data_IF_993483473596
#
_entry.id   IF_993483473596
#
_cell.length_a   1.000
_cell.length_b   1.000
_cell.length_c   1.000
_cell.angle_alpha   90.00
_cell.angle_beta   90.00
_cell.angle_gamma   90.00
#
_symmetry.space_group_name_H-M   'P 1'
#
loop_
_entity.id
_entity.type
_entity.pdbx_description
1 polymer ?
#
# COMPACT_ATOMS: atom_id res chain seq x y z
N UNK A 1 0.92 19.79 -14.39
CA UNK A 1 -0.02 19.17 -13.15
C UNK A 1 -0.86 17.80 -13.75
N UNK A 2 -1.34 16.84 -13.26
CA UNK A 2 -2.67 16.31 -13.75
C UNK A 2 -3.61 16.83 -12.98
N UNK A 3 -3.98 17.84 -13.86
CA UNK A 3 -5.36 18.83 -13.66
C UNK A 3 -5.96 19.08 -12.10
N UNK A 4 -5.42 18.86 -11.52
CA UNK A 4 -5.99 19.26 -9.87
C UNK A 4 -5.23 19.93 -9.01
N UNK A 5 -3.90 20.05 -9.26
CA UNK A 5 -3.08 20.53 -8.22
C UNK A 5 -2.05 20.03 -7.58
N UNK A 6 -2.18 18.54 -7.44
CA UNK A 6 -1.36 17.33 -6.55
C UNK A 6 -2.57 16.50 -6.45
N UNK A 7 -2.08 15.30 -5.85
CA UNK A 7 -2.42 13.95 -5.29
C UNK A 7 -2.02 13.38 -4.49
N UNK A 8 -2.46 12.34 -4.18
CA UNK A 8 -2.03 11.38 -3.24
C UNK A 8 -2.55 10.15 -3.45
N UNK A 9 -1.36 8.95 -3.95
CA UNK A 9 -1.63 7.70 -4.16
C UNK A 9 -1.10 6.63 -3.24
N UNK A 10 -1.87 5.93 -2.84
CA UNK A 10 -1.96 4.90 -1.68
C UNK A 10 -2.05 3.33 -2.27
N UNK A 11 -0.56 2.80 -1.97
CA UNK A 11 -0.69 1.65 -2.31
C UNK A 11 -0.82 0.39 -1.14
N UNK A 12 -1.73 -0.72 -1.48
CA UNK A 12 -1.98 -1.79 -0.45
C UNK A 12 -1.09 -2.78 -0.36
N UNK A 13 0.13 -2.78 -0.05
CA UNK A 13 1.52 -3.52 0.82
C UNK A 13 0.79 -4.62 1.92
N UNK A 14 1.47 -5.38 2.49
CA UNK A 14 1.46 -6.42 3.85
C UNK A 14 2.29 -6.35 4.77
N UNK A 15 2.43 -6.52 6.07
CA UNK A 15 3.38 -6.28 6.52
C UNK A 15 4.41 -7.98 6.37
N UNK A 16 3.88 -8.20 5.61
CA UNK A 16 4.80 -9.58 4.53
C UNK A 16 5.54 -9.16 4.12
N UNK A 17 6.10 -7.59 3.56
CA UNK A 17 6.85 -6.48 3.20
C UNK A 17 8.13 -6.38 4.17
N UNK A 18 7.87 -6.55 5.01
CA UNK A 18 8.99 -6.44 6.80
C UNK A 18 8.75 -7.61 7.28
N UNK A 19 7.90 -8.27 7.55
CA UNK A 19 8.20 -9.60 8.26
C UNK A 19 8.14 -10.54 7.97
N UNK A 20 8.55 -11.63 7.25
CA UNK A 20 8.28 -12.91 6.14
C UNK A 20 8.03 -13.95 7.10
N UNK A 21 7.14 -14.62 6.21
CA UNK A 21 6.61 -16.43 7.08
C UNK A 21 7.32 -17.46 6.38
N UNK A 22 7.54 -18.05 6.91
CA UNK A 22 7.83 -19.97 6.01
C UNK A 22 6.82 -20.07 5.46
N UNK A 23 7.12 -20.26 3.80
CA UNK A 23 5.73 -20.58 2.69
C UNK A 23 5.41 -19.30 2.05
N UNK A 24 5.91 -18.30 2.19
CA UNK A 24 5.22 -16.86 1.55
C UNK A 24 6.27 -16.07 0.57
N UNK A 25 7.50 -16.65 0.62
CA UNK A 25 8.14 -15.92 -0.26
C UNK A 25 7.74 -15.58 -1.77
N UNK A 26 7.38 -15.99 -2.57
CA UNK A 26 6.28 -15.07 -3.54
C UNK A 26 6.01 -14.11 -3.39
N UNK A 27 5.08 -14.85 -1.98
CA UNK A 27 4.18 -13.29 -1.73
C UNK A 27 4.76 -11.69 -0.97
N UNK A 28 5.61 -12.38 -0.19
CA UNK A 28 6.62 -11.67 0.46
C UNK A 28 7.31 -11.11 -0.71
N UNK A 29 7.75 -11.21 -1.75
CA UNK A 29 8.93 -10.89 -2.58
C UNK A 29 8.10 -9.66 -3.50
N UNK A 30 6.47 -9.87 -3.96
CA UNK A 30 5.50 -9.49 -4.46
C UNK A 30 5.13 -7.71 -3.42
N UNK A 31 4.65 -8.16 -2.38
CA UNK A 31 4.26 -7.20 -1.34
C UNK A 31 5.76 -5.94 -1.06
N UNK A 32 7.17 -6.71 -0.68
CA UNK A 32 8.18 -5.76 -0.60
C UNK A 32 8.36 -5.40 -1.73
N UNK A 33 8.56 -5.92 -3.23
CA UNK A 33 8.38 -4.88 -4.70
C UNK A 33 7.58 -3.55 -4.55
N UNK A 34 6.12 -4.18 -4.28
CA UNK A 34 5.51 -2.23 -3.75
C UNK A 34 6.06 -1.85 -3.23
N UNK A 35 6.79 -1.71 -2.05
CA UNK A 35 7.66 -0.58 -1.43
C UNK A 35 8.82 0.24 -1.85
N UNK A 36 9.47 -0.80 -2.94
CA UNK A 36 10.53 -0.17 -3.85
C UNK A 36 9.53 0.56 -5.01
N UNK A 37 8.53 0.08 -5.74
CA UNK A 37 7.90 0.52 -6.42
C UNK A 37 7.02 2.27 -5.63
N UNK A 38 6.70 2.03 -4.68
CA UNK A 38 6.50 3.63 -3.62
C UNK A 38 6.99 4.28 -3.84
N UNK A 39 8.74 3.69 -3.43
CA UNK A 39 9.67 5.19 -2.74
C UNK A 39 10.18 5.32 -4.36
N UNK A 40 10.68 4.89 -5.62
CA UNK A 40 10.50 5.39 -6.58
C UNK A 40 9.71 5.91 -7.24
N UNK A 41 8.70 5.83 -7.60
CA UNK A 41 7.37 6.50 -7.69
C UNK A 41 7.17 7.93 -6.63
N UNK A 42 7.27 8.18 -5.63
CA UNK A 42 7.13 9.22 -4.84
C UNK A 42 8.60 10.24 -5.15
N UNK A 43 9.65 9.54 -5.93
CA UNK A 43 10.80 10.32 -6.34
C UNK A 43 10.49 10.85 -7.43
N UNK A 44 10.24 10.06 -8.38
CA UNK A 44 9.20 11.00 -9.71
C UNK A 44 8.47 11.33 -9.83
N UNK A 45 7.58 11.37 -8.92
CA UNK A 45 6.25 12.40 -8.71
C UNK A 45 6.60 13.65 -7.95
N UNK A 46 7.58 13.85 -7.05
CA UNK A 46 7.82 14.99 -6.27
C UNK A 46 7.55 16.09 -6.90
N UNK A 47 8.15 16.24 -7.93
CA UNK A 47 7.86 17.76 -8.77
C UNK A 47 6.33 18.28 -9.10
N UNK A 48 5.13 17.00 -8.85
CA UNK A 48 4.11 17.28 -9.32
C UNK A 48 2.90 17.50 -7.86
N UNK A 49 3.64 17.51 -7.06
CA UNK A 49 3.20 17.69 -5.37
C UNK A 49 2.08 16.76 -5.59
N UNK A 50 2.24 15.14 -5.91
CA UNK A 50 1.77 13.86 -5.80
C UNK A 50 2.50 13.19 -4.68
N UNK A 51 1.83 12.81 -3.23
CA UNK A 51 2.53 11.75 -2.51
C UNK A 51 2.12 10.72 -2.55
N UNK A 52 3.05 9.24 -2.19
CA UNK A 52 2.99 8.05 -3.11
C UNK A 52 3.47 7.51 -1.07
N UNK A 53 2.55 6.37 -0.58
CA UNK A 53 2.60 6.20 0.38
C UNK A 53 2.23 4.48 0.56
N UNK A 54 2.46 3.40 0.78
CA UNK A 54 2.55 2.08 0.85
C UNK A 54 1.88 1.89 2.14
N UNK A 55 0.56 1.01 2.23
CA UNK A 55 0.02 0.86 3.53
C UNK A 55 0.49 -0.78 3.62
N UNK A 56 0.85 -1.14 5.08
CA UNK A 56 1.29 -2.31 5.41
C UNK A 56 0.81 -2.81 6.30
N UNK A 57 -0.94 -3.77 6.14
CA UNK A 57 -1.98 -4.49 6.68
C UNK A 57 -1.01 -5.55 7.50
N UNK A 58 -1.10 -5.87 9.00
CA UNK A 58 -1.22 -7.19 9.48
C UNK A 58 -2.32 -7.95 8.92
N UNK A 59 -2.42 -9.02 9.65
CA UNK A 59 -3.57 -9.87 9.75
C UNK A 59 -4.85 -9.11 10.05
N UNK A 60 -6.08 -8.95 9.10
CA UNK A 60 -7.26 -8.33 9.19
C UNK A 60 -7.89 -9.28 9.52
N UNK A 61 -8.92 -8.83 10.49
CA UNK A 61 -10.10 -9.46 11.42
C UNK A 61 -10.97 -9.88 10.14
N UNK A 62 -11.64 -10.72 9.53
CA UNK A 62 -12.95 -10.62 8.75
C UNK A 62 -13.99 -9.71 9.11
N UNK A 63 -14.51 -9.31 8.16
CA UNK A 63 -15.61 -7.93 8.96
C UNK A 63 -16.28 -8.63 9.74
N UNK A 64 -16.74 -7.95 10.87
CA UNK A 64 -17.65 -8.44 12.17
C UNK A 64 -18.97 -9.38 11.36
N UNK A 65 -19.27 -10.38 11.49
CA UNK A 65 -20.85 -10.67 10.94
C UNK A 65 -21.70 -10.22 12.08
N UNK A 66 -22.21 -8.81 11.24
CA UNK A 66 -23.45 -8.28 12.54
C UNK A 66 -23.06 -6.65 11.44
N UNK A 67 -22.12 -6.08 11.29
CA UNK A 67 -22.13 -4.45 10.71
C UNK A 67 -22.54 -4.67 9.00
N UNK A 68 -24.18 -4.85 9.21
CA UNK A 68 -24.84 -4.42 7.87
C UNK A 68 -25.03 -2.97 8.19
N UNK A 69 -24.20 -1.99 7.82
CA UNK A 69 -24.22 -0.76 7.45
C UNK A 69 -26.18 0.07 7.83
N UNK A 70 -26.14 0.59 8.68
CA UNK A 70 -27.09 1.67 8.26
C UNK A 70 -25.98 3.05 8.26
N UNK A 71 -27.13 4.06 7.49
CA UNK A 71 -26.69 5.33 7.18
C UNK A 71 -26.03 6.41 8.37
#
# INVERSE_FOLDING_TARGET
MLRGGGGSIVVTSSVQSIATRKGTSAYSASKRALVGLVQATALEYDTLDIRVNALCPGSVAPPCPGMTTPM
#
